data_IF_296870999033
#
_entry.id   IF_296870999033
#
_cell.length_a   1.000
_cell.length_b   1.000
_cell.length_c   1.000
_cell.angle_alpha   90.00
_cell.angle_beta   90.00
_cell.angle_gamma   90.00
#
_symmetry.space_group_name_H-M   'P 1'
#
loop_
_entity.id
_entity.type
_entity.pdbx_description
1 polymer ?
#
# COMPACT_ATOMS: atom_id res chain seq x y z
N UNK A 1 -11.77 0.63 -27.76
CA UNK A 1 -11.41 1.76 -26.62
C UNK A 1 -10.72 0.65 -25.61
N UNK A 2 -9.17 1.13 -24.65
CA UNK A 2 -8.46 0.63 -23.66
C UNK A 2 -9.69 0.79 -22.43
N UNK A 3 -10.27 -0.24 -21.54
CA UNK A 3 -10.76 0.12 -20.58
C UNK A 3 -10.26 0.37 -19.49
N UNK A 4 -9.53 1.59 -18.99
CA UNK A 4 -8.54 1.67 -18.21
C UNK A 4 -8.79 1.19 -16.32
N UNK A 5 -10.02 0.90 -16.40
CA UNK A 5 -10.70 0.18 -15.20
C UNK A 5 -10.09 -0.63 -14.91
N UNK A 6 -10.54 -1.44 -16.14
CA UNK A 6 -10.66 -3.06 -15.66
C UNK A 6 -8.94 -3.60 -16.35
N UNK A 7 -8.30 -3.06 -17.09
CA UNK A 7 -6.99 -2.95 -17.80
C UNK A 7 -5.73 -3.70 -16.66
N UNK A 8 -5.79 -2.47 -15.75
CA UNK A 8 -4.97 -2.65 -14.95
C UNK A 8 -5.30 -4.01 -13.58
N UNK A 9 -6.20 -4.29 -13.12
CA UNK A 9 -6.78 -5.09 -12.03
C UNK A 9 -6.55 -6.58 -13.20
N UNK A 10 -7.35 -6.85 -14.07
CA UNK A 10 -7.01 -7.83 -14.81
C UNK A 10 -5.72 -8.26 -15.53
N UNK A 11 -4.77 -7.08 -15.45
CA UNK A 11 -3.42 -7.48 -15.27
C UNK A 11 -2.22 -8.34 -14.08
N UNK A 12 -3.48 -8.12 -13.33
CA UNK A 12 -2.90 -8.54 -11.61
C UNK A 12 -3.60 -9.69 -11.26
N UNK A 13 -4.18 -10.22 -11.90
CA UNK A 13 -5.81 -11.64 -11.95
C UNK A 13 -6.51 -10.76 -10.83
N UNK A 14 -7.01 -9.92 -10.53
CA UNK A 14 -7.93 -8.97 -10.30
C UNK A 14 -9.30 -8.66 -10.54
N UNK A 15 -10.24 -8.97 -9.88
CA UNK A 15 -11.87 -8.14 -10.13
C UNK A 15 -11.13 -6.61 -9.50
N UNK A 16 -11.87 -5.56 -10.26
CA UNK A 16 -12.26 -3.62 -10.12
C UNK A 16 -12.17 -4.00 -8.36
N UNK A 17 -13.37 -4.72 -8.26
CA UNK A 17 -13.62 -4.77 -6.38
C UNK A 17 -12.05 -5.15 -5.69
N UNK A 18 -12.04 -6.06 -6.56
CA UNK A 18 -10.54 -6.81 -4.95
C UNK A 18 -9.68 -5.67 -5.25
N UNK A 19 -9.19 -5.29 -6.35
CA UNK A 19 -8.35 -4.13 -6.37
C UNK A 19 -8.67 -2.73 -5.67
N UNK A 20 -9.71 -2.33 -6.26
CA UNK A 20 -10.01 -0.59 -5.08
C UNK A 20 -10.01 -1.47 -3.37
N UNK A 21 -10.57 -2.85 -2.78
CA UNK A 21 -10.33 -2.48 -1.57
C UNK A 21 -9.02 -2.98 -0.99
N UNK A 22 -7.90 -3.59 -2.08
CA UNK A 22 -6.81 -3.90 -1.34
C UNK A 22 -5.87 -2.58 -1.53
N UNK A 23 -5.88 -1.56 -2.52
CA UNK A 23 -5.66 -0.19 -2.76
C UNK A 23 -6.05 0.70 -1.49
N UNK A 24 -7.28 0.68 -1.54
CA UNK A 24 -7.87 1.09 0.07
C UNK A 24 -7.16 0.80 1.13
N UNK A 25 -6.96 -0.06 1.58
CA UNK A 25 -6.47 -0.85 2.55
C UNK A 25 -4.91 -0.63 3.07
N UNK A 26 -4.02 -0.04 2.01
CA UNK A 26 -3.05 0.49 1.90
C UNK A 26 -2.84 1.74 1.92
N UNK A 27 -3.74 2.52 1.94
CA UNK A 27 -4.22 3.98 1.81
C UNK A 27 -4.62 4.45 3.42
N UNK A 28 -5.44 3.56 3.67
CA UNK A 28 -5.99 3.51 5.60
C UNK A 28 -5.03 3.72 6.43
N UNK A 29 -3.87 2.74 6.06
CA UNK A 29 -2.35 2.38 6.62
C UNK A 29 -1.68 3.59 6.35
N UNK A 30 -1.49 4.29 5.46
CA UNK A 30 -0.88 5.31 5.44
C UNK A 30 -1.06 6.69 6.18
N UNK A 31 -2.62 6.85 6.05
CA UNK A 31 -3.26 7.43 6.93
C UNK A 31 -2.56 7.18 7.99
N UNK A 32 -2.41 6.41 8.70
CA UNK A 32 -2.73 5.75 10.01
C UNK A 32 -0.92 5.98 10.33
N UNK A 33 -0.45 5.93 9.84
CA UNK A 33 1.61 6.05 9.68
C UNK A 33 1.68 7.76 9.63
N UNK A 34 0.58 8.13 8.97
CA UNK A 34 0.76 9.90 8.98
C UNK A 34 0.32 10.45 10.07
N UNK A 35 -0.74 9.78 11.28
CA UNK A 35 -1.44 10.41 11.98
C UNK A 35 -0.02 10.08 13.19
N UNK A 36 0.87 8.67 13.20
CA UNK A 36 1.73 8.60 14.17
C UNK A 36 2.71 9.29 14.05
N UNK A 37 3.41 10.21 13.15
CA UNK A 37 4.26 10.46 12.73
C UNK A 37 4.00 12.15 13.53
N UNK A 38 2.93 12.87 13.42
CA UNK A 38 2.33 13.82 13.31
C UNK A 38 1.73 13.57 14.92
N UNK A 39 1.59 12.42 15.66
CA UNK A 39 1.89 12.42 17.10
C UNK A 39 3.08 12.50 17.82
N UNK A 40 3.87 12.00 16.76
CA UNK A 40 5.23 12.13 17.35
C UNK A 40 6.21 13.50 16.93
N UNK A 41 5.95 14.06 16.26
CA UNK A 41 6.62 15.35 16.23
C UNK A 41 6.18 16.35 17.06
N UNK A 42 4.72 16.06 18.02
CA UNK A 42 4.66 17.09 19.12
C UNK A 42 4.51 15.88 20.39
N UNK A 43 5.26 14.93 20.32
CA UNK A 43 5.58 13.62 21.43
C UNK A 43 6.69 12.90 21.20
N UNK A 44 7.74 13.73 21.04
CA UNK A 44 8.89 12.77 20.77
C UNK A 44 9.12 11.64 21.39
N UNK A 45 8.88 11.41 22.75
CA UNK A 45 8.80 10.09 23.49
C UNK A 45 7.97 8.93 22.45
N UNK A 46 6.77 9.02 21.78
CA UNK A 46 5.74 8.51 21.71
C UNK A 46 5.98 7.87 19.93
N UNK A 47 6.18 6.55 19.44
CA UNK A 47 5.97 6.03 18.36
C UNK A 47 7.34 6.16 17.91
N UNK A 48 8.61 6.09 18.39
CA UNK A 48 9.96 7.05 18.07
C UNK A 48 10.48 5.94 17.07
N UNK A 49 10.25 4.60 16.97
CA UNK A 49 10.46 3.48 16.19
C UNK A 49 8.95 3.12 15.03
N UNK A 50 8.02 3.39 15.35
CA UNK A 50 6.93 2.98 14.61
C UNK A 50 6.90 3.23 13.49
N UNK A 51 6.72 4.92 13.17
CA UNK A 51 6.36 5.26 12.15
C UNK A 51 7.38 4.53 10.92
N UNK A 52 8.50 4.15 10.54
CA UNK A 52 9.80 3.75 10.03
C UNK A 52 9.32 2.11 9.94
N UNK A 53 9.10 1.39 10.68
CA UNK A 53 8.78 -0.09 11.27
C UNK A 53 7.61 -0.15 9.93
N UNK A 54 6.39 0.80 10.22
CA UNK A 54 5.16 0.34 9.60
C UNK A 54 5.43 0.97 8.56
N UNK A 55 6.36 1.83 8.02
CA UNK A 55 6.41 2.14 6.45
C UNK A 55 7.24 0.83 5.81
N UNK A 56 8.50 0.12 6.48
CA UNK A 56 9.20 -0.54 5.69
C UNK A 56 8.08 -2.03 5.34
N UNK A 57 7.19 -2.21 6.63
CA UNK A 57 6.36 -3.30 6.16
C UNK A 57 5.35 -3.20 5.10
N UNK A 58 4.64 -1.83 5.17
CA UNK A 58 4.30 -1.38 4.26
C UNK A 58 4.64 -1.65 2.40
N UNK A 59 5.92 -0.72 2.36
CA UNK A 59 7.03 -1.30 0.80
C UNK A 59 7.05 -2.58 1.14
N UNK A 60 7.52 -3.25 1.78
CA UNK A 60 7.77 -4.76 1.64
C UNK A 60 7.05 -5.59 0.78
N UNK A 61 5.66 -4.77 1.51
CA UNK A 61 4.15 -6.01 0.96
C UNK A 61 3.47 -4.72 -0.41
N UNK A 62 3.90 -4.15 -1.00
CA UNK A 62 3.97 -2.86 -1.95
C UNK A 62 4.82 -3.49 -3.02
N UNK A 63 6.24 -4.30 -2.60
CA UNK A 63 6.97 -4.46 -3.46
C UNK A 63 7.05 -5.74 -3.64
N UNK A 64 6.48 -6.91 -2.97
CA UNK A 64 6.22 -8.39 -3.23
C UNK A 64 4.79 -8.48 -4.30
N UNK A 65 3.72 -7.78 -3.87
CA UNK A 65 2.81 -7.25 -5.04
C UNK A 65 3.32 -7.17 -6.80
N UNK A 66 4.21 -5.95 -6.29
CA UNK A 66 4.84 -5.34 -7.80
C UNK A 66 5.53 -6.36 -8.18
N UNK A 67 6.53 -7.17 -7.71
CA UNK A 67 7.38 -8.17 -7.89
C UNK A 67 6.06 -9.50 -9.10
N UNK A 68 4.92 -9.70 -8.31
CA UNK A 68 4.19 -10.84 -8.80
C UNK A 68 3.44 -10.08 -9.68
N UNK A 69 3.20 -9.17 -10.39
CA UNK A 69 2.82 -8.59 -11.46
C UNK A 69 3.90 -8.86 -12.55
N UNK A 70 4.91 -8.30 -12.09
CA UNK A 70 6.15 -8.87 -13.16
C UNK A 70 6.28 -9.79 -13.62
N UNK A 71 6.21 -10.93 -12.98
CA UNK A 71 6.62 -12.61 -12.83
C UNK A 71 5.94 -13.07 -13.80
N UNK A 72 4.23 -12.79 -13.52
CA UNK A 72 3.01 -13.29 -14.67
C UNK A 72 2.96 -12.40 -16.17
N UNK A 73 4.40 -11.33 -16.03
CA UNK A 73 4.26 -10.93 -18.06
C UNK A 73 5.77 -11.37 -18.55
N UNK A 74 6.34 -12.64 -18.01
CA UNK A 74 7.35 -13.43 -18.46
C UNK A 74 6.76 -14.63 -18.67
#
# INVERSE_FOLDING_TARGET
>A
MKNIFKNHPNAVGQTYFQHFLKSCSFGIQLIGIAIRAFIHAIFPWCFEYSTSDSISKLNDALQARKKAMNSDKN
#
